data_IF_293945067699
#
_entry.id   IF_293945067699
#
_cell.length_a   1.000
_cell.length_b   1.000
_cell.length_c   1.000
_cell.angle_alpha   90.00
_cell.angle_beta   90.00
_cell.angle_gamma   90.00
#
_symmetry.space_group_name_H-M   'P 1'
#
loop_
_entity.id
_entity.type
_entity.pdbx_description
1 polymer ?
#
# COMPACT_ATOMS: atom_id res chain seq x y z
N UNK A 1 59.81 -1.43 -51.79
CA UNK A 1 58.79 -1.63 -51.25
C UNK A 1 58.08 -1.46 -51.68
N UNK A 2 57.11 -2.47 -52.85
CA UNK A 2 56.64 -3.62 -53.21
C UNK A 2 54.92 -3.56 -53.22
N UNK A 3 54.72 -3.08 -54.71
CA UNK A 3 53.41 -4.02 -55.30
C UNK A 3 52.01 -3.84 -55.44
N UNK A 4 51.55 -3.75 -56.66
CA UNK A 4 50.74 -4.75 -57.64
C UNK A 4 49.18 -4.86 -57.00
N UNK A 5 48.49 -4.19 -58.60
CA UNK A 5 47.40 -5.59 -58.74
C UNK A 5 46.24 -4.63 -58.39
N UNK A 6 45.57 -4.40 -59.12
CA UNK A 6 43.67 -4.57 -59.87
C UNK A 6 43.85 -6.06 -60.32
N UNK A 7 42.95 -6.93 -59.99
CA UNK A 7 41.39 -6.80 -60.65
C UNK A 7 40.16 -7.58 -59.90
N UNK A 8 39.00 -6.94 -60.48
CA UNK A 8 38.05 -7.56 -61.00
C UNK A 8 36.95 -8.75 -60.29
N UNK A 9 35.92 -8.75 -59.99
CA UNK A 9 34.57 -9.70 -60.43
C UNK A 9 33.45 -9.66 -59.93
N UNK A 10 32.78 -9.44 -61.06
CA UNK A 10 31.08 -9.86 -60.55
C UNK A 10 30.89 -10.89 -60.75
N UNK A 11 29.75 -11.78 -60.45
CA UNK A 11 28.12 -11.31 -60.31
C UNK A 11 27.61 -12.18 -59.24
N UNK A 12 26.39 -11.96 -59.35
CA UNK A 12 25.10 -13.16 -59.46
C UNK A 12 23.75 -12.73 -58.23
N UNK A 13 22.63 -12.81 -59.01
CA UNK A 13 21.12 -12.44 -58.70
C UNK A 13 21.41 -13.72 -56.95
N UNK A 14 20.40 -12.80 -56.37
CA UNK A 14 18.89 -13.92 -55.41
C UNK A 14 17.58 -12.91 -55.52
N UNK A 15 16.83 -13.27 -56.55
CA UNK A 15 15.38 -14.02 -56.22
C UNK A 15 14.91 -13.23 -55.05
N UNK A 16 13.72 -12.77 -55.03
CA UNK A 16 12.38 -12.30 -54.33
C UNK A 16 12.09 -13.46 -53.74
N UNK A 17 11.79 -13.45 -51.90
CA UNK A 17 11.39 -14.59 -51.61
C UNK A 17 10.18 -14.03 -50.89
N UNK A 18 8.81 -14.48 -50.58
CA UNK A 18 7.84 -13.81 -50.23
C UNK A 18 7.64 -13.56 -48.76
N UNK A 19 7.35 -12.09 -48.70
CA UNK A 19 6.64 -11.93 -47.27
C UNK A 19 5.57 -13.15 -47.22
N UNK A 20 6.44 -13.94 -45.69
CA UNK A 20 5.54 -14.53 -44.84
C UNK A 20 5.10 -13.82 -43.62
N UNK A 21 3.63 -13.82 -43.06
CA UNK A 21 3.47 -13.48 -42.09
C UNK A 21 4.01 -13.32 -40.92
N UNK A 22 4.26 -12.70 -40.44
CA UNK A 22 4.74 -12.93 -39.09
C UNK A 22 3.43 -12.85 -38.12
N UNK A 23 3.68 -13.85 -37.29
CA UNK A 23 2.94 -14.14 -36.14
C UNK A 23 3.53 -13.01 -35.27
N UNK A 24 1.91 -12.53 -34.81
CA UNK A 24 2.57 -11.35 -33.55
C UNK A 24 2.24 -12.61 -32.43
N UNK A 25 3.33 -12.48 -31.64
CA UNK A 25 3.52 -13.27 -30.54
C UNK A 25 3.00 -12.11 -29.36
N UNK A 26 2.13 -12.33 -28.69
CA UNK A 26 1.69 -11.88 -27.35
C UNK A 26 2.70 -11.24 -26.70
N UNK A 27 2.51 -9.73 -26.81
CA UNK A 27 3.22 -9.14 -25.70
C UNK A 27 3.78 -9.16 -24.64
N UNK A 28 4.73 -8.91 -24.57
CA UNK A 28 5.90 -9.83 -23.53
C UNK A 28 5.76 -9.25 -21.67
N UNK A 29 6.16 -10.17 -21.03
CA UNK A 29 6.14 -10.18 -19.60
C UNK A 29 7.31 -8.63 -19.35
N UNK A 30 6.24 -7.92 -18.48
CA UNK A 30 7.54 -7.13 -17.69
C UNK A 30 8.46 -8.03 -16.57
N UNK A 31 9.62 -8.05 -16.93
CA UNK A 31 10.67 -8.45 -15.86
C UNK A 31 10.83 -7.51 -14.76
N UNK A 32 11.69 -8.24 -13.90
CA UNK A 32 12.31 -6.94 -12.74
C UNK A 32 10.97 -6.44 -11.40
N UNK A 33 10.68 -7.36 -10.62
CA UNK A 33 10.76 -7.03 -9.19
C UNK A 33 10.01 -7.95 -8.50
N UNK A 34 10.29 -9.11 -7.78
CA UNK A 34 9.49 -9.75 -6.97
C UNK A 34 8.32 -8.53 -6.10
N UNK A 35 7.13 -8.59 -6.47
CA UNK A 35 5.99 -7.86 -5.76
C UNK A 35 6.39 -8.55 -4.49
N UNK A 36 5.97 -7.60 -3.27
CA UNK A 36 5.12 -8.01 -2.00
C UNK A 36 4.13 -8.71 -2.46
N UNK A 37 4.10 -9.94 -1.74
CA UNK A 37 2.82 -10.94 -2.75
C UNK A 37 1.31 -10.08 -3.30
N UNK A 38 1.63 -9.62 -3.88
CA UNK A 38 0.11 -8.99 -3.82
C UNK A 38 -1.31 -9.83 -4.39
N UNK A 39 -1.55 -10.47 -3.03
CA UNK A 39 -2.55 -11.64 -3.16
C UNK A 39 -4.25 -11.39 -4.08
N UNK A 40 -4.19 -11.64 -5.15
CA UNK A 40 -5.26 -11.59 -5.98
C UNK A 40 -6.64 -12.60 -5.99
N UNK A 41 -7.88 -11.90 -6.26
CA UNK A 41 -8.91 -12.85 -6.44
C UNK A 41 -9.74 -12.13 -7.71
N UNK A 42 -10.11 -13.33 -8.49
CA UNK A 42 -11.50 -12.68 -9.09
C UNK A 42 -12.92 -12.72 -8.53
N UNK A 43 -13.89 -11.73 -8.98
CA UNK A 43 -14.89 -11.54 -8.25
C UNK A 43 -16.19 -11.18 -9.06
N UNK A 44 -17.58 -11.89 -8.87
CA UNK A 44 -18.50 -11.46 -9.78
C UNK A 44 -18.75 -10.46 -9.64
N UNK A 45 -19.21 -9.35 -10.40
CA UNK A 45 -19.98 -7.79 -10.49
C UNK A 45 -20.85 -7.90 -10.02
N UNK A 46 -21.84 -8.57 -10.36
CA UNK A 46 -23.17 -8.85 -9.74
C UNK A 46 -23.32 -9.87 -8.29
N UNK A 47 -22.52 -10.79 -7.73
CA UNK A 47 -22.94 -11.38 -6.78
C UNK A 47 -21.82 -10.53 -5.52
N UNK A 48 -20.72 -10.23 -6.03
CA UNK A 48 -19.60 -10.13 -5.29
C UNK A 48 -19.34 -11.03 -4.18
N UNK A 49 -19.17 -12.48 -5.38
CA UNK A 49 -18.91 -13.59 -4.62
C UNK A 49 -17.46 -13.56 -5.07
N UNK A 50 -16.64 -14.52 -4.93
CA UNK A 50 -15.11 -14.88 -5.30
C UNK A 50 -15.25 -15.70 -6.08
N UNK A 51 -15.24 -15.67 -7.39
CA UNK A 51 -15.16 -16.77 -8.55
C UNK A 51 -13.89 -17.38 -8.45
N UNK A 52 -12.53 -16.40 -8.32
CA UNK A 52 -11.30 -17.80 -8.15
C UNK A 52 -10.66 -16.67 -7.03
N UNK A 53 -9.32 -17.30 -6.54
CA UNK A 53 -8.50 -16.84 -5.73
C UNK A 53 -7.22 -17.76 -5.77
N UNK A 54 -5.80 -16.67 -5.94
CA UNK A 54 -4.74 -17.23 -5.35
C UNK A 54 -4.88 -17.49 -4.08
N UNK A 55 -3.64 -18.89 -4.27
CA UNK A 55 -3.74 -19.61 -2.62
C UNK A 55 -3.44 -18.48 -1.47
N UNK A 56 -2.36 -17.58 -2.45
CA UNK A 56 -1.80 -16.69 -1.51
C UNK A 56 -3.38 -15.52 -0.65
N UNK A 57 -3.93 -15.32 -1.59
CA UNK A 57 -5.61 -14.88 -1.49
C UNK A 57 -6.20 -15.60 -0.13
N UNK A 58 -5.90 -16.37 -0.49
CA UNK A 58 -7.18 -17.67 0.52
C UNK A 58 -6.42 -17.57 1.83
N UNK A 59 -5.17 -17.82 1.91
CA UNK A 59 -3.98 -17.77 3.05
C UNK A 59 -4.35 -16.59 3.87
N UNK A 60 -4.46 -15.34 3.43
CA UNK A 60 -4.93 -13.96 4.10
C UNK A 60 -5.96 -14.68 5.33
N UNK A 61 -7.37 -14.80 4.77
CA UNK A 61 -8.30 -15.50 5.43
C UNK A 61 -8.53 -16.79 6.30
N UNK A 62 -7.13 -17.42 6.07
CA UNK A 62 -6.97 -18.60 6.73
C UNK A 62 -7.67 -20.07 6.00
N UNK A 63 -8.11 -19.26 5.00
CA UNK A 63 -9.05 -20.46 3.98
C UNK A 63 -8.05 -20.77 2.99
N UNK A 64 -8.37 -22.28 2.10
CA UNK A 64 -7.79 -22.77 1.07
C UNK A 64 -8.66 -22.35 -0.10
N UNK A 65 -8.12 -22.21 -1.40
CA UNK A 65 -8.99 -21.62 -2.86
C UNK A 65 -10.16 -21.89 -2.64
N UNK A 66 -10.06 -23.31 -2.64
CA UNK A 66 -11.91 -23.78 -2.92
C UNK A 66 -12.46 -23.25 -1.81
N UNK A 67 -11.99 -23.00 -0.46
CA UNK A 67 -13.31 -22.64 0.42
C UNK A 67 -13.82 -21.53 0.88
N UNK A 68 -12.77 -20.46 -0.28
CA UNK A 68 -12.94 -18.76 -0.45
C UNK A 68 -13.87 -18.90 -1.67
N UNK A 69 -13.36 -19.27 -2.89
CA UNK A 69 -14.71 -19.50 -3.98
C UNK A 69 -16.00 -19.82 -3.48
N UNK A 70 -16.92 -18.88 -3.78
CA UNK A 70 -18.26 -18.86 -3.92
C UNK A 70 -18.75 -17.71 -2.65
N UNK A 71 -17.98 -17.52 -1.66
CA UNK A 71 -17.99 -16.53 -0.39
C UNK A 71 -18.00 -15.14 -1.16
N UNK A 72 -18.89 -14.54 -0.06
CA UNK A 72 -19.46 -13.13 -0.51
C UNK A 72 -17.81 -12.03 -0.04
N UNK A 73 -17.32 -11.69 -1.14
CA UNK A 73 -16.28 -10.60 -0.50
C UNK A 73 -16.61 -9.76 0.87
N UNK A 74 -18.05 -8.79 0.52
CA UNK A 74 -18.48 -8.48 1.49
C UNK A 74 -18.15 -9.13 2.93
N UNK A 75 -18.68 -10.13 3.08
CA UNK A 75 -18.36 -10.65 4.48
C UNK A 75 -17.08 -11.17 4.66
N UNK A 76 -16.34 -11.14 3.78
CA UNK A 76 -14.44 -11.38 4.15
C UNK A 76 -13.94 -10.30 4.89
N UNK A 77 -14.49 -8.83 4.26
CA UNK A 77 -13.89 -7.34 4.43
C UNK A 77 -14.93 -6.45 4.97
N UNK A 78 -14.66 -5.68 5.74
CA UNK A 78 -15.43 -4.89 6.10
C UNK A 78 -14.46 -3.41 6.19
N UNK A 79 -15.33 -2.11 5.41
CA UNK A 79 -14.79 -0.86 6.02
C UNK A 79 -15.58 -0.28 7.21
N UNK A 80 -14.60 1.04 7.71
CA UNK A 80 -14.71 1.82 8.85
C UNK A 80 -16.13 2.27 8.89
N UNK A 81 -16.63 2.41 7.45
CA UNK A 81 -17.75 3.23 7.48
C UNK A 81 -19.03 2.70 6.84
N UNK A 82 -20.02 2.57 7.31
CA UNK A 82 -21.16 1.16 6.97
C UNK A 82 -21.67 1.41 5.34
N UNK A 83 -21.68 0.29 4.64
CA UNK A 83 -21.89 0.85 3.32
C UNK A 83 -20.91 1.45 2.14
N UNK A 84 -20.00 1.89 2.81
CA UNK A 84 -19.02 2.80 1.65
C UNK A 84 -18.35 1.49 0.80
N UNK A 85 -18.21 0.74 1.77
CA UNK A 85 -17.62 -0.64 0.61
C UNK A 85 -18.43 -1.02 -0.33
N UNK A 86 -19.63 -1.51 0.00
CA UNK A 86 -21.00 -1.91 -1.11
C UNK A 86 -21.37 -0.84 -2.35
N UNK A 87 -21.24 0.48 -1.54
CA UNK A 87 -21.28 1.73 -2.63
C UNK A 87 -20.25 1.59 -3.77
N UNK A 88 -18.84 1.27 -3.33
CA UNK A 88 -17.47 1.59 -4.26
C UNK A 88 -17.83 0.28 -5.16
N UNK A 89 -18.37 -0.82 -4.42
CA UNK A 89 -18.47 -1.84 -5.69
C UNK A 89 -19.47 -1.99 -6.59
N UNK A 90 -20.55 -1.04 -6.23
CA UNK A 90 -21.93 -0.83 -7.37
C UNK A 90 -21.57 -0.13 -8.36
N UNK A 91 -20.67 1.28 -8.21
CA UNK A 91 -20.13 1.98 -8.43
C UNK A 91 -18.97 0.82 -9.86
N UNK A 92 -18.72 0.24 -9.33
CA UNK A 92 -17.51 -0.47 -9.99
C UNK A 92 -18.12 -1.60 -10.83
N UNK A 93 -19.04 -1.97 -10.29
CA UNK A 93 -19.83 -3.56 -11.17
C UNK A 93 -21.12 -2.53 -12.67
N UNK A 94 -21.29 -1.33 -11.97
CA UNK A 94 -21.77 -0.24 -13.16
C UNK A 94 -21.23 0.39 -14.03
N UNK A 95 -20.05 0.46 -13.84
CA UNK A 95 -19.18 0.65 -14.51
C UNK A 95 -18.80 2.34 -14.81
N UNK A 96 -19.58 3.06 -13.24
CA UNK A 96 -19.14 4.25 -12.49
C UNK A 96 -17.61 4.70 -12.30
N UNK A 97 -17.39 3.71 -11.95
CA UNK A 97 -15.52 3.49 -12.10
C UNK A 97 -15.16 2.47 -12.51
N UNK A 98 -13.76 2.62 -12.68
CA UNK A 98 -12.91 1.33 -13.29
C UNK A 98 -12.05 1.01 -12.45
N UNK A 99 -11.81 1.62 -11.03
CA UNK A 99 -10.60 1.11 -10.12
C UNK A 99 -11.07 2.21 -8.63
N UNK A 100 -10.95 0.98 -7.72
CA UNK A 100 -10.74 2.08 -6.66
C UNK A 100 -9.78 1.72 -5.70
N UNK A 101 -9.59 2.52 -4.35
CA UNK A 101 -8.87 1.75 -3.41
C UNK A 101 -9.34 2.22 -2.13
N UNK A 102 -9.15 1.51 -1.40
CA UNK A 102 -10.12 1.27 0.58
C UNK A 102 -9.61 0.55 1.74
N UNK A 103 -9.04 1.12 2.71
CA UNK A 103 -8.25 0.72 3.50
C UNK A 103 -9.88 0.11 4.49
N UNK A 104 -9.85 -1.38 4.26
CA UNK A 104 -10.77 -2.28 4.80
C UNK A 104 -10.51 -2.70 6.20
N UNK A 105 -11.33 -3.68 7.08
CA UNK A 105 -10.75 -4.56 8.02
C UNK A 105 -10.71 -6.10 7.30
N UNK A 106 -10.18 -6.96 7.23
CA UNK A 106 -10.70 -8.30 7.03
C UNK A 106 -11.07 -8.95 8.14
N UNK A 107 -11.42 -10.24 7.88
CA UNK A 107 -11.95 -11.12 9.15
C UNK A 107 -11.25 -12.52 9.01
N UNK A 108 -10.38 -12.74 9.23
CA UNK A 108 -9.65 -14.76 8.85
C UNK A 108 -10.73 -15.86 9.42
N UNK A 109 -10.38 -16.75 9.11
CA UNK A 109 -11.62 -17.89 9.55
C UNK A 109 -11.47 -18.67 10.67
N UNK A 110 -10.40 -17.99 11.69
CA UNK A 110 -10.35 -18.34 13.05
C UNK A 110 -11.13 -16.89 13.82
N UNK A 111 -11.29 -16.44 13.15
CA UNK A 111 -12.38 -14.68 13.59
C UNK A 111 -11.55 -13.75 14.15
N UNK A 112 -10.69 -13.98 13.94
CA UNK A 112 -9.59 -12.25 14.29
C UNK A 112 -9.37 -11.25 12.45
N UNK A 113 -9.31 -10.19 13.31
CA UNK A 113 -9.69 -8.96 12.33
C UNK A 113 -7.79 -8.55 12.09
N UNK A 114 -8.02 -8.22 10.83
CA UNK A 114 -6.65 -7.39 10.25
C UNK A 114 -6.88 -6.38 9.37
N UNK A 115 -6.39 -5.30 9.64
CA UNK A 115 -6.48 -4.46 8.68
C UNK A 115 -5.60 -4.63 7.12
N UNK A 116 -6.10 -4.13 5.91
CA UNK A 116 -5.73 -4.64 5.23
C UNK A 116 -6.15 -3.16 3.87
N UNK A 117 -5.73 -3.07 2.90
CA UNK A 117 -5.90 -2.15 1.91
C UNK A 117 -6.53 -3.39 0.75
N UNK A 118 -7.51 -3.36 0.01
CA UNK A 118 -8.20 -3.32 -0.80
C UNK A 118 -8.16 -2.53 -1.91
N UNK A 119 -7.54 -2.69 -3.41
CA UNK A 119 -7.90 -2.55 -4.63
C UNK A 119 -8.38 -3.46 -5.71
N UNK A 120 -9.57 -2.79 -6.16
CA UNK A 120 -10.67 -3.20 -7.00
C UNK A 120 -10.72 -2.97 -8.45
N UNK A 121 -10.78 -3.38 -9.54
CA UNK A 121 -10.34 -3.31 -10.73
C UNK A 121 -11.32 -3.48 -11.73
N UNK A 122 -12.44 -3.27 -12.52
CA UNK A 122 -13.42 -3.84 -12.93
C UNK A 122 -12.76 -4.01 -14.39
N UNK A 123 -12.93 -5.24 -15.00
CA UNK A 123 -12.68 -5.64 -16.27
C UNK A 123 -13.77 -6.44 -17.11
N UNK A 124 -13.94 -5.13 -18.26
CA UNK A 124 -14.54 -5.37 -19.02
C UNK A 124 -14.09 -5.58 -20.55
N UNK A 125 -15.59 -5.71 -21.45
CA UNK A 125 -15.37 -5.83 -22.79
C UNK A 125 -15.00 -4.90 -23.79
N UNK A 126 -14.35 -4.77 -24.67
CA UNK A 126 -14.65 -3.07 -25.43
C UNK A 126 -15.90 -2.85 -25.66
N UNK A 127 -16.61 -3.62 -25.87
CA UNK A 127 -18.51 -3.54 -25.63
C UNK A 127 -18.84 -2.30 -24.53
N UNK A 128 -18.00 -2.54 -23.67
CA UNK A 128 -18.43 -1.35 -22.40
C UNK A 128 -19.15 -2.14 -21.19
N UNK A 129 -19.51 -3.56 -21.95
CA UNK A 129 -19.72 -4.48 -20.62
C UNK A 129 -19.03 -5.11 -19.47
N UNK A 130 -19.18 -5.12 -18.16
CA UNK A 130 -18.38 -5.11 -17.26
C UNK A 130 -18.76 -7.25 -17.21
N UNK A 131 -17.47 -7.82 -17.29
CA UNK A 131 -17.62 -9.28 -17.38
C UNK A 131 -17.14 -9.73 -16.05
N UNK A 132 -16.28 -9.27 -15.31
CA UNK A 132 -15.13 -9.33 -14.14
C UNK A 132 -14.81 -8.11 -13.54
N UNK A 133 -14.72 -8.53 -12.38
CA UNK A 133 -14.07 -7.89 -10.99
C UNK A 133 -12.31 -8.30 -10.45
N UNK A 134 -10.92 -7.68 -10.58
CA UNK A 134 -10.02 -8.23 -10.17
C UNK A 134 -9.73 -7.58 -8.38
N UNK A 135 -9.38 -7.74 -7.61
CA UNK A 135 -9.55 -7.70 -6.16
C UNK A 135 -8.14 -8.10 -6.30
N UNK A 136 -6.97 -6.77 -5.49
CA UNK A 136 -5.82 -7.25 -4.78
C UNK A 136 -6.33 -7.01 -3.46
N UNK A 137 -5.90 -7.54 -2.39
CA UNK A 137 -5.70 -7.74 -1.36
C UNK A 137 -4.30 -8.04 -0.58
N UNK A 138 -3.80 -6.08 -0.12
CA UNK A 138 -2.84 -6.01 0.69
C UNK A 138 -3.05 -5.99 2.14
N UNK A 139 -2.52 -7.12 3.17
CA UNK A 139 -2.32 -6.67 4.57
C UNK A 139 -1.85 -5.71 4.32
N UNK A 140 -2.60 -4.66 5.24
CA UNK A 140 -1.54 -3.68 5.59
C UNK A 140 -1.31 -4.19 7.31
N UNK A 141 0.26 -4.35 7.33
CA UNK A 141 0.21 -4.24 8.79
C UNK A 141 -0.68 -3.48 9.69
N UNK A 142 -1.17 -4.05 10.20
CA UNK A 142 -1.38 -3.63 12.09
C UNK A 142 -0.37 -2.43 12.29
N UNK A 143 -0.58 -1.32 12.86
CA UNK A 143 0.67 -0.52 13.06
C UNK A 143 0.79 -1.06 14.43
N UNK A 144 1.44 -2.03 14.69
CA UNK A 144 2.56 -2.82 15.78
C UNK A 144 3.66 -2.19 14.71
N UNK A 145 4.27 -1.37 15.38
CA UNK A 145 3.87 -0.54 16.49
C UNK A 145 3.07 0.35 16.68
N UNK A 146 2.20 0.66 17.86
CA UNK A 146 2.02 2.00 18.33
C UNK A 146 3.74 2.38 18.84
N UNK A 147 4.22 3.86 18.23
CA UNK A 147 5.38 4.09 18.98
C UNK A 147 5.60 4.26 19.88
N UNK A 148 6.87 4.15 20.82
CA UNK A 148 7.74 4.18 22.21
C UNK A 148 6.60 4.62 22.66
N UNK A 149 5.94 3.63 24.09
CA UNK A 149 5.07 4.57 25.19
C UNK A 149 6.06 5.71 25.89
N UNK A 150 5.86 6.69 25.93
CA UNK A 150 6.27 7.97 26.14
C UNK A 150 6.08 8.27 28.15
N UNK A 151 6.74 8.40 28.87
CA UNK A 151 6.65 9.47 30.01
C UNK A 151 5.35 10.80 29.88
N UNK A 152 4.54 10.87 30.83
CA UNK A 152 3.79 12.37 30.52
C UNK A 152 4.54 13.38 30.15
N UNK A 153 5.63 13.94 30.71
CA UNK A 153 6.60 14.62 30.36
C UNK A 153 7.42 14.69 28.76
N UNK A 154 7.44 13.64 28.19
CA UNK A 154 8.09 13.41 26.60
C UNK A 154 7.32 13.66 25.91
N UNK A 155 5.20 12.84 26.19
CA UNK A 155 4.84 13.19 25.72
C UNK A 155 4.48 14.61 25.63
N UNK A 156 4.53 15.32 26.83
CA UNK A 156 4.12 16.96 26.33
C UNK A 156 5.57 17.48 25.88
N UNK A 157 6.90 17.17 25.74
CA UNK A 157 7.79 17.75 24.98
C UNK A 157 7.51 17.20 23.45
N UNK A 158 7.26 16.10 23.07
CA UNK A 158 6.87 16.11 21.83
C UNK A 158 5.65 16.69 21.33
N UNK A 159 4.20 16.80 22.16
CA UNK A 159 3.33 17.85 21.90
C UNK A 159 3.92 19.28 21.20
N UNK A 160 4.59 19.70 22.20
CA UNK A 160 5.14 21.39 22.32
C UNK A 160 6.29 21.03 21.10
N UNK A 161 6.94 20.41 20.71
CA UNK A 161 7.83 20.11 19.52
C UNK A 161 7.07 19.98 18.26
N UNK A 162 6.07 19.19 18.03
CA UNK A 162 5.16 19.21 16.83
C UNK A 162 4.42 20.50 16.93
N UNK A 163 3.70 21.26 17.94
CA UNK A 163 3.37 22.44 17.79
C UNK A 163 4.45 23.58 17.31
N UNK A 164 6.01 23.00 16.81
CA UNK A 164 6.51 24.49 16.61
C UNK A 164 7.08 25.01 17.79
N UNK A 165 7.06 24.80 19.18
CA UNK A 165 7.39 24.99 20.49
C UNK A 165 9.01 25.10 20.11
N UNK A 166 10.20 26.27 20.13
CA UNK A 166 11.28 26.82 20.48
C UNK A 166 11.96 25.59 21.99
N UNK A 167 12.76 25.01 22.00
CA UNK A 167 13.52 24.33 23.44
C UNK A 167 13.63 25.85 24.60
N UNK A 168 13.61 27.03 24.24
CA UNK A 168 13.32 27.83 25.00
C UNK A 168 11.57 28.15 26.06
N UNK A 169 11.10 28.09 24.79
CA UNK A 169 9.21 28.17 25.23
C UNK A 169 9.01 27.17 25.73
N UNK A 170 9.75 25.85 25.50
CA UNK A 170 9.54 24.40 25.96
C UNK A 170 9.80 24.51 27.32
N UNK A 171 10.96 24.47 27.29
CA UNK A 171 11.88 24.94 29.53
C UNK A 171 11.07 25.94 29.90
N UNK A 172 10.62 26.74 29.37
CA UNK A 172 9.47 28.26 30.45
C UNK A 172 8.43 27.64 30.17
N UNK A 173 7.58 26.55 29.45
CA UNK A 173 6.68 26.05 29.95
C UNK A 173 6.13 24.81 30.92
N UNK A 174 7.32 24.03 30.66
CA UNK A 174 7.53 22.85 31.34
C UNK A 174 8.44 23.05 32.89
N UNK A 175 8.85 23.97 33.17
CA UNK A 175 9.60 24.49 33.99
C UNK A 175 10.83 23.85 34.22
N UNK A 176 11.58 23.35 33.04
CA UNK A 176 12.93 23.08 33.05
C UNK A 176 14.25 23.76 32.36
N UNK A 177 15.25 23.54 32.71
CA UNK A 177 16.55 23.77 32.45
C UNK A 177 16.04 23.45 30.62
N UNK A 178 16.76 24.64 30.08
CA UNK A 178 17.02 24.73 28.32
C UNK A 178 17.84 23.32 27.77
N UNK A 179 18.67 22.63 28.73
CA UNK A 179 19.62 21.65 28.49
C UNK A 179 18.60 20.31 29.21
N UNK A 180 17.71 20.54 29.62
CA UNK A 180 17.08 19.47 30.02
C UNK A 180 15.89 18.98 29.07
N UNK A 181 15.59 20.16 28.48
CA UNK A 181 14.78 19.53 27.42
C UNK A 181 15.65 19.34 25.98
N UNK A 182 16.84 20.11 25.76
CA UNK A 182 17.80 19.32 24.51
C UNK A 182 18.14 18.24 25.09
N UNK A 183 18.22 17.58 26.09
CA UNK A 183 18.75 15.99 26.40
C UNK A 183 17.29 14.87 26.22
N UNK A 184 15.66 15.70 26.80
CA UNK A 184 15.02 14.50 26.08
C UNK A 184 14.31 14.81 24.75
N UNK A 185 14.37 15.59 24.05
CA UNK A 185 14.65 15.72 22.73
C UNK A 185 15.73 14.79 21.79
N UNK A 186 16.85 15.02 22.55
CA UNK A 186 17.96 13.90 21.95
C UNK A 186 17.34 12.59 21.97
N UNK A 187 17.23 12.16 23.10
CA UNK A 187 16.52 10.90 23.53
C UNK A 187 15.66 10.30 23.13
N UNK A 188 14.33 11.34 22.49
CA UNK A 188 13.46 10.97 21.44
C UNK A 188 13.96 10.78 20.27
N UNK A 189 14.91 11.84 20.00
CA UNK A 189 15.47 11.34 18.01
C UNK A 189 16.16 9.98 18.32
N UNK A 190 16.68 9.58 19.54
CA UNK A 190 17.35 8.46 19.13
C UNK A 190 16.34 7.20 19.31
N UNK A 191 15.67 7.20 20.34
CA UNK A 191 14.08 5.95 20.78
C UNK A 191 13.05 6.11 19.22
N UNK A 192 12.97 7.47 18.19
CA UNK A 192 12.53 7.11 17.07
C UNK A 192 12.74 7.35 16.00
N UNK A 193 14.06 6.83 16.03
CA UNK A 193 15.77 7.06 15.15
C UNK A 193 15.28 8.18 13.86
N UNK A 194 14.79 8.85 14.84
CA UNK A 194 15.05 10.03 13.45
C UNK A 194 16.27 10.69 13.63
N UNK A 195 16.69 11.76 12.64
CA UNK A 195 18.31 12.11 12.78
C UNK A 195 18.12 13.58 12.75
N UNK A 196 17.11 14.20 13.03
CA UNK A 196 16.89 15.61 13.38
C UNK A 196 15.16 16.27 14.13
N UNK A 197 14.89 17.20 14.57
CA UNK A 197 13.79 17.35 14.95
C UNK A 197 12.38 17.42 14.64
N UNK A 198 12.57 17.76 12.98
CA UNK A 198 11.20 17.76 12.30
C UNK A 198 11.00 16.25 11.88
N UNK A 199 12.02 15.15 11.49
CA UNK A 199 12.06 13.86 10.87
C UNK A 199 11.61 13.23 12.75
N UNK A 200 11.48 13.80 13.99
CA UNK A 200 10.92 13.48 15.09
C UNK A 200 9.17 13.59 14.86
N UNK A 201 8.98 14.56 13.89
CA UNK A 201 7.51 14.83 14.13
C UNK A 201 7.15 13.69 12.73
N UNK A 202 7.72 13.78 12.15
CA UNK A 202 7.31 13.12 11.07
C UNK A 202 7.17 11.32 11.26
N UNK A 203 8.02 11.19 12.10
CA UNK A 203 8.07 9.86 12.50
C UNK A 203 7.06 9.47 13.25
N UNK A 204 6.91 10.58 14.66
CA UNK A 204 5.86 10.44 15.52
C UNK A 204 3.87 10.62 14.78
N UNK A 205 4.05 10.81 13.61
CA UNK A 205 3.25 11.25 12.76
C UNK A 205 3.22 9.79 11.92
N UNK A 206 4.14 9.22 11.69
CA UNK A 206 3.78 7.88 10.88
C UNK A 206 3.16 6.38 11.98
N UNK A 207 4.15 6.90 12.99
CA UNK A 207 3.80 5.73 14.00
C UNK A 207 2.31 6.13 14.82
N UNK A 208 1.63 6.81 13.89
CA UNK A 208 0.03 7.41 14.88
C UNK A 208 0.44 7.85 16.41
N UNK A 209 1.22 8.51 16.92
CA UNK A 209 1.51 9.07 18.05
C UNK A 209 0.52 9.57 18.64
N UNK A 210 -0.17 10.58 17.19
CA UNK A 210 -0.57 11.99 17.52
C UNK A 210 -2.58 12.05 17.36
N UNK A 211 -2.97 12.40 17.68
CA UNK A 211 -4.38 12.22 17.36
C UNK A 211 -4.97 12.87 16.59
N UNK A 212 -5.64 12.24 15.72
CA UNK A 212 -6.22 12.61 14.62
C UNK A 212 -7.33 13.87 14.40
N UNK A 213 -7.71 14.65 13.50
CA UNK A 213 -8.42 15.84 13.56
C UNK A 213 -7.71 16.87 14.67
N UNK A 214 -6.89 16.54 15.70
CA UNK A 214 -6.81 17.61 16.39
C UNK A 214 -5.52 18.87 16.43
N UNK A 215 -6.02 20.16 16.41
CA UNK A 215 -4.89 20.97 16.43
C UNK A 215 -4.81 21.80 17.80
N UNK A 216 -3.68 22.22 18.68
CA UNK A 216 -2.32 21.14 18.24
C UNK A 216 -2.20 20.56 18.19
N UNK A 217 -1.68 19.33 17.84
CA UNK A 217 -0.77 18.08 18.02
C UNK A 217 -0.72 17.45 19.31
N UNK A 218 -1.87 16.30 19.55
CA UNK A 218 -1.56 15.86 21.15
C UNK A 218 -1.58 14.27 20.95
N UNK A 219 -0.96 13.88 22.06
CA UNK A 219 -0.03 12.36 21.80
C UNK A 219 -1.50 11.27 22.74
N UNK A 220 -1.91 10.42 21.74
CA UNK A 220 -2.40 9.47 22.18
C UNK A 220 -2.67 9.10 23.84
N UNK A 221 -3.52 9.07 24.56
CA UNK A 221 -3.11 8.93 26.05
C UNK A 221 -2.73 7.54 25.97
N UNK A 222 -2.97 6.50 25.06
CA UNK A 222 -2.53 5.10 25.30
C UNK A 222 -1.39 4.88 24.65
N UNK A 223 -0.56 5.88 24.54
CA UNK A 223 1.13 6.14 24.07
C UNK A 223 1.77 6.69 25.29
N UNK A 224 0.83 6.88 26.53
CA UNK A 224 2.04 7.78 27.54
C UNK A 224 1.59 6.55 29.33
N UNK A 225 2.67 6.88 29.58
CA UNK A 225 2.70 5.69 30.90
C UNK A 225 2.46 6.38 31.91
#
# INVERSE_FOLDING_TARGET
MATTSFPDASPRKKTAAAAVPVRRDPIGAPDGATPEAACTAHVSPRTLAVTAAEPEFARQFSLSADEICGRGLLELLRSPAPGQLREKFTALSSGRCRRFRERVTGRDGEGRNFPAEVTAIAVGQPTGEIVGLVVFLRRAEEAADGGPVLSALDAQVLEGVASGESTVQLASRLYLSRQGIEYRVGQMLRRFDAPNRPALVARAHALGMFATGQWPPRVLPERVR
#
